data_IF_088036011084
#
_entry.id   IF_088036011084
#
_cell.length_a   1.000
_cell.length_b   1.000
_cell.length_c   1.000
_cell.angle_alpha   90.00
_cell.angle_beta   90.00
_cell.angle_gamma   90.00
#
_symmetry.space_group_name_H-M   'P 1'
#
loop_
_entity.id
_entity.type
_entity.pdbx_description
1 polymer ?
#
# COMPACT_ATOMS: atom_id res chain seq x y z
N UNK A 1 -21.84 -14.62 -40.52
CA UNK A 1 -21.74 -14.23 -39.31
C UNK A 1 -20.75 -14.03 -38.36
N UNK A 2 -20.25 -15.43 -38.30
CA UNK A 2 -19.09 -15.96 -37.36
C UNK A 2 -17.60 -14.78 -37.82
N UNK A 3 -17.64 -14.76 -39.27
CA UNK A 3 -15.95 -14.05 -39.25
C UNK A 3 -16.53 -12.28 -39.21
N UNK A 4 -17.70 -11.69 -38.84
CA UNK A 4 -17.93 -10.62 -38.67
C UNK A 4 -17.38 -10.11 -37.12
N UNK A 5 -17.80 -11.18 -36.34
CA UNK A 5 -18.02 -11.12 -34.48
C UNK A 5 -16.43 -10.89 -34.39
N UNK A 6 -15.75 -11.95 -35.51
CA UNK A 6 -14.11 -12.33 -34.73
C UNK A 6 -13.52 -10.76 -35.46
N UNK A 7 -13.97 -10.12 -36.14
CA UNK A 7 -13.22 -8.86 -36.46
C UNK A 7 -14.03 -7.40 -35.45
N UNK A 8 -14.68 -7.52 -34.89
CA UNK A 8 -15.60 -7.17 -33.71
C UNK A 8 -14.72 -7.26 -32.62
N UNK A 9 -13.96 -8.35 -32.21
CA UNK A 9 -13.19 -8.23 -31.42
C UNK A 9 -11.73 -8.09 -31.29
N UNK A 10 -11.55 -8.15 -32.61
CA UNK A 10 -9.70 -7.83 -33.00
C UNK A 10 -9.75 -6.21 -33.09
N UNK A 11 -10.21 -5.62 -33.26
CA UNK A 11 -10.69 -4.35 -33.41
C UNK A 11 -10.98 -3.21 -32.17
N UNK A 12 -11.33 -4.35 -31.11
CA UNK A 12 -11.59 -3.92 -30.03
C UNK A 12 -10.71 -4.27 -28.77
N UNK A 13 -9.85 -5.51 -29.71
CA UNK A 13 -8.17 -5.41 -29.52
C UNK A 13 -7.07 -4.62 -29.76
N UNK A 14 -7.39 -3.65 -30.99
CA UNK A 14 -6.31 -2.88 -31.54
C UNK A 14 -6.84 -1.46 -30.73
N UNK A 15 -8.05 -1.22 -30.63
CA UNK A 15 -8.23 -0.15 -30.16
C UNK A 15 -7.93 0.17 -28.64
N UNK A 16 -7.89 -1.03 -27.95
CA UNK A 16 -7.16 -0.58 -26.63
C UNK A 16 -5.73 -0.80 -26.48
N UNK A 17 -4.98 -0.90 -28.26
CA UNK A 17 -3.84 -0.36 -27.90
C UNK A 17 -3.36 0.69 -27.38
N UNK A 18 -3.57 0.56 -26.33
CA UNK A 18 -3.53 1.99 -24.85
C UNK A 18 -2.98 3.58 -25.86
N UNK A 19 -4.19 4.42 -25.11
CA UNK A 19 -3.74 5.43 -24.38
C UNK A 19 -2.99 5.00 -22.99
N UNK A 20 -1.57 4.34 -23.59
CA UNK A 20 -0.37 4.57 -22.79
C UNK A 20 -0.20 6.15 -22.14
N UNK A 21 -0.40 6.12 -21.07
CA UNK A 21 -0.41 7.65 -20.59
C UNK A 21 0.92 7.96 -20.26
N UNK A 22 1.12 8.49 -21.04
CA UNK A 22 2.35 9.70 -21.55
C UNK A 22 3.00 9.72 -20.16
N UNK A 23 3.46 9.33 -19.18
CA UNK A 23 3.93 9.62 -17.97
C UNK A 23 5.23 10.91 -18.25
N UNK A 24 5.74 11.24 -19.23
CA UNK A 24 6.70 11.31 -19.35
C UNK A 24 6.66 13.20 -20.30
N UNK A 25 5.62 12.98 -21.37
CA UNK A 25 4.73 14.28 -21.18
C UNK A 25 3.77 15.22 -20.01
N UNK A 26 3.55 14.23 -19.17
CA UNK A 26 2.82 14.74 -18.14
C UNK A 26 3.73 15.61 -16.94
N UNK A 27 4.79 14.71 -17.06
CA UNK A 27 6.01 15.59 -16.21
C UNK A 27 6.53 16.77 -16.94
N UNK A 28 6.73 16.81 -18.03
CA UNK A 28 7.24 18.21 -18.94
C UNK A 28 6.59 19.27 -18.41
N UNK A 29 5.25 18.91 -18.53
CA UNK A 29 4.15 19.95 -18.05
C UNK A 29 4.02 20.34 -16.49
N UNK A 30 5.34 19.65 -15.41
CA UNK A 30 5.72 20.25 -13.79
C UNK A 30 6.89 20.27 -13.55
N UNK A 31 6.73 21.43 -13.20
CA UNK A 31 7.91 22.77 -13.15
C UNK A 31 9.19 21.92 -12.33
N UNK A 32 10.19 21.39 -12.45
CA UNK A 32 11.11 20.71 -11.83
C UNK A 32 11.17 20.86 -10.34
N UNK A 33 10.49 21.73 -9.86
CA UNK A 33 10.76 21.97 -8.45
C UNK A 33 9.70 21.05 -7.97
N UNK A 34 8.49 21.25 -8.86
CA UNK A 34 7.53 20.31 -8.05
C UNK A 34 8.03 18.48 -8.41
N UNK A 35 8.87 18.71 -9.30
CA UNK A 35 8.97 16.94 -9.85
C UNK A 35 9.61 16.73 -8.42
N UNK A 36 10.52 17.48 -8.20
CA UNK A 36 11.92 17.05 -6.95
C UNK A 36 10.68 17.06 -6.10
N UNK A 37 9.87 17.34 -5.62
CA UNK A 37 9.24 17.64 -4.01
C UNK A 37 7.95 16.28 -4.47
N UNK A 38 7.69 15.87 -5.72
CA UNK A 38 6.95 14.33 -5.78
C UNK A 38 7.78 13.53 -5.69
N UNK A 39 8.91 13.68 -6.37
CA UNK A 39 10.06 12.73 -6.39
C UNK A 39 10.09 12.20 -5.08
N UNK A 40 10.87 13.30 -3.89
CA UNK A 40 11.14 13.25 -2.51
C UNK A 40 9.88 12.59 -1.81
N UNK A 41 8.45 12.77 -1.83
CA UNK A 41 7.27 12.09 -1.74
C UNK A 41 7.24 11.01 -1.65
N UNK A 42 7.55 10.26 -2.85
CA UNK A 42 7.26 9.10 -3.37
C UNK A 42 8.44 8.07 -2.87
N UNK A 43 9.35 8.94 -2.93
CA UNK A 43 10.58 8.07 -2.45
C UNK A 43 10.56 7.59 -0.67
N UNK A 44 9.66 8.71 0.03
CA UNK A 44 9.46 8.48 1.40
C UNK A 44 8.49 7.10 1.52
N UNK A 45 7.38 7.45 0.73
CA UNK A 45 6.47 6.36 1.07
C UNK A 45 7.31 4.59 0.77
N UNK A 46 8.05 4.53 -0.17
CA UNK A 46 8.50 3.91 -0.89
C UNK A 46 9.89 3.26 0.17
N UNK A 47 10.29 4.21 0.69
CA UNK A 47 11.84 3.72 1.59
C UNK A 47 11.32 3.47 3.03
N UNK A 48 10.46 4.42 3.81
CA UNK A 48 9.86 4.55 4.82
C UNK A 48 9.05 3.57 5.34
N UNK A 49 7.42 3.79 4.43
CA UNK A 49 6.20 3.43 4.85
C UNK A 49 5.83 2.46 4.19
N UNK A 50 6.45 1.97 3.30
CA UNK A 50 6.02 0.30 2.64
C UNK A 50 5.20 0.46 1.68
N UNK A 51 4.90 1.35 0.93
CA UNK A 51 3.85 1.71 -0.48
C UNK A 51 4.75 1.07 -1.50
N UNK A 52 6.07 0.48 -1.66
CA UNK A 52 6.50 0.30 -2.49
C UNK A 52 6.39 -1.18 -2.78
N UNK A 53 6.27 -2.11 -1.86
CA UNK A 53 5.70 -3.03 -1.59
C UNK A 53 3.67 -3.89 -2.30
N UNK A 54 3.23 -2.32 -1.87
CA UNK A 54 2.26 -2.39 -2.95
C UNK A 54 2.29 -1.95 -4.21
N UNK A 55 3.17 -0.70 -4.76
CA UNK A 55 3.07 -0.55 -5.92
C UNK A 55 3.83 -1.78 -6.72
N UNK A 56 4.50 -2.28 -6.20
CA UNK A 56 5.50 -3.15 -7.58
C UNK A 56 5.72 -4.67 -6.70
N UNK A 57 4.95 -5.07 -5.50
CA UNK A 57 5.00 -5.96 -5.46
C UNK A 57 3.35 -6.69 -5.12
N UNK A 58 2.98 -8.09 -4.23
CA UNK A 58 1.85 -8.25 -3.83
C UNK A 58 1.09 -7.96 -2.89
N UNK A 59 1.52 -6.67 -2.29
CA UNK A 59 0.91 -6.38 -1.09
C UNK A 59 -0.62 -5.49 -1.38
N UNK A 60 -1.66 -5.73 -0.68
CA UNK A 60 -2.95 -5.10 -1.16
C UNK A 60 -2.82 -4.10 -0.69
N UNK A 61 -2.68 -3.59 0.11
CA UNK A 61 -3.03 -2.13 1.01
C UNK A 61 -1.24 -1.67 1.57
N UNK A 62 -1.15 -0.59 1.52
CA UNK A 62 -0.74 0.42 2.55
C UNK A 62 -1.41 1.85 3.00
N UNK A 63 -0.67 1.88 4.27
CA UNK A 63 -1.38 2.56 5.17
C UNK A 63 -0.37 3.55 5.49
N UNK A 64 -0.53 5.16 5.36
CA UNK A 64 0.52 6.44 6.88
C UNK A 64 -0.29 6.62 6.96
N UNK A 65 -0.50 7.08 8.49
CA UNK A 65 -1.27 8.31 9.49
C UNK A 65 0.10 8.87 10.33
N UNK A 66 0.01 10.20 9.95
CA UNK A 66 0.72 11.25 10.83
C UNK A 66 -0.15 12.61 11.02
N UNK A 67 0.36 12.82 12.15
CA UNK A 67 -0.44 14.65 12.79
C UNK A 67 0.22 15.52 11.95
N UNK A 68 -1.27 15.93 11.17
CA UNK A 68 -1.15 16.81 10.24
C UNK A 68 -0.70 18.61 10.79
N UNK A 69 -0.76 18.73 11.94
CA UNK A 69 -0.51 20.15 12.96
C UNK A 69 0.52 19.60 13.66
N UNK A 70 1.74 20.14 13.95
CA UNK A 70 3.13 20.01 14.42
C UNK A 70 2.89 20.40 15.85
N UNK A 71 1.88 21.56 16.02
CA UNK A 71 2.09 22.06 17.08
C UNK A 71 0.72 21.42 18.53
N UNK A 72 0.14 20.03 18.25
CA UNK A 72 -0.85 19.25 19.07
C UNK A 72 0.38 18.52 19.27
N UNK A 73 0.12 18.50 20.62
CA UNK A 73 0.63 17.91 22.08
C UNK A 73 1.86 16.90 21.77
N UNK A 74 2.69 17.13 21.74
CA UNK A 74 3.99 16.15 21.64
C UNK A 74 4.26 14.84 22.71
N UNK A 75 3.22 15.15 23.85
CA UNK A 75 2.96 13.39 24.34
C UNK A 75 2.57 12.34 24.11
N UNK A 76 1.98 12.24 23.04
CA UNK A 76 1.83 10.89 22.22
C UNK A 76 2.29 11.09 20.56
N UNK A 77 2.89 11.07 19.90
CA UNK A 77 3.03 11.41 18.16
C UNK A 77 3.15 9.90 18.12
N UNK A 78 2.06 9.14 17.54
CA UNK A 78 1.88 7.93 16.78
C UNK A 78 2.69 7.84 15.94
N UNK A 79 2.99 8.47 15.13
CA UNK A 79 4.10 9.06 13.65
C UNK A 79 4.21 10.19 13.83
N UNK A 80 5.31 11.25 13.45
CA UNK A 80 5.89 12.77 12.81
C UNK A 80 6.58 12.16 11.71
N UNK A 81 5.81 13.02 10.65
CA UNK A 81 6.89 13.28 9.47
C UNK A 81 7.39 14.62 9.58
N UNK A 82 8.54 15.06 8.52
CA UNK A 82 9.15 16.24 8.86
C UNK A 82 8.49 16.94 7.91
N UNK A 83 8.47 18.40 7.79
CA UNK A 83 8.09 19.37 7.16
C UNK A 83 8.22 19.73 5.67
N UNK A 84 9.60 18.84 5.11
CA UNK A 84 9.68 18.76 3.41
C UNK A 84 8.63 17.43 3.33
N UNK A 85 8.28 16.79 3.72
CA UNK A 85 7.05 15.53 3.45
C UNK A 85 6.13 16.14 3.33
N UNK A 86 5.69 17.25 4.11
CA UNK A 86 4.26 17.84 4.22
C UNK A 86 4.00 18.70 3.48
N UNK A 87 5.18 19.61 2.87
CA UNK A 87 5.20 20.11 1.69
C UNK A 87 5.09 19.03 0.19
N UNK A 88 6.03 17.95 0.34
CA UNK A 88 6.15 17.14 -0.60
C UNK A 88 4.63 16.31 -1.05
N UNK A 89 4.30 16.07 -0.06
CA UNK A 89 2.44 15.43 -0.53
C UNK A 89 1.59 16.60 -0.94
N UNK A 90 1.39 17.88 -0.32
CA UNK A 90 0.57 19.09 -0.94
C UNK A 90 0.87 19.01 -2.45
N UNK A 91 2.53 19.42 -2.85
CA UNK A 91 2.57 19.25 -3.61
C UNK A 91 2.24 18.19 -4.90
N UNK A 92 2.34 16.43 -4.22
CA UNK A 92 1.47 16.00 -5.07
C UNK A 92 0.52 15.73 -5.36
N UNK A 93 -0.58 16.28 -4.28
CA UNK A 93 -1.86 16.55 -4.34
C UNK A 93 -2.25 17.40 -5.17
N UNK A 94 -1.55 18.50 -5.19
CA UNK A 94 -1.61 19.47 -6.64
C UNK A 94 -1.69 18.96 -7.83
N UNK A 95 -0.81 18.02 -8.04
CA UNK A 95 -0.95 17.67 -9.35
C UNK A 95 -1.42 15.88 -9.41
N UNK A 96 -2.06 15.31 -8.61
CA UNK A 96 -2.38 13.93 -8.25
C UNK A 96 -3.48 14.10 -9.96
N UNK A 97 -4.36 15.19 -10.12
CA UNK A 97 -5.36 14.86 -11.02
C UNK A 97 -4.78 14.36 -12.41
N UNK A 98 -3.41 14.27 -12.97
CA UNK A 98 -2.77 14.34 -13.63
C UNK A 98 -2.33 13.24 -13.67
N UNK A 99 -2.64 12.42 -12.69
CA UNK A 99 -2.25 10.91 -12.88
C UNK A 99 -3.22 10.32 -12.21
N UNK A 100 -4.38 9.39 -13.53
CA UNK A 100 -5.38 8.46 -13.08
C UNK A 100 -4.64 7.41 -12.94
N UNK A 101 -5.18 6.24 -11.84
CA UNK A 101 -5.08 5.06 -11.83
C UNK A 101 -6.17 4.13 -12.05
N UNK A 102 -6.43 3.21 -12.64
CA UNK A 102 -7.20 1.90 -12.99
C UNK A 102 -6.65 0.92 -12.13
N UNK A 103 -5.66 0.56 -11.91
CA UNK A 103 -4.79 -0.70 -11.18
C UNK A 103 -4.75 -0.13 -9.56
N UNK A 104 -4.61 0.89 -9.09
CA UNK A 104 -4.51 1.44 -7.52
C UNK A 104 -5.96 2.67 -7.70
N UNK A 105 -6.34 2.33 -6.17
CA UNK A 105 -6.88 3.34 -5.48
C UNK A 105 -5.97 4.15 -4.15
N UNK A 106 -5.59 5.77 -4.83
CA UNK A 106 -4.94 6.06 -4.04
C UNK A 106 -5.46 7.27 -2.96
N UNK A 107 -5.97 6.95 -1.74
CA UNK A 107 -6.58 8.44 -0.87
C UNK A 107 -6.06 9.12 0.65
N UNK A 108 -6.64 9.83 1.09
CA UNK A 108 -6.41 10.27 1.97
C UNK A 108 -8.61 10.04 3.04
N UNK A 109 -7.66 9.21 3.84
CA UNK A 109 -9.17 8.52 4.69
C UNK A 109 -9.18 9.95 5.61
N UNK A 110 -10.44 10.12 5.91
CA UNK A 110 -11.06 11.24 7.73
C UNK A 110 -10.66 9.95 8.49
N UNK A 111 -10.18 10.10 9.49
CA UNK A 111 -9.83 9.89 11.02
C UNK A 111 -11.48 10.19 11.36
N UNK A 112 -11.75 9.42 12.73
CA UNK A 112 -12.46 10.19 13.77
C UNK A 112 -11.69 10.52 14.90
N UNK A 113 -10.22 10.91 15.23
CA UNK A 113 -9.94 11.41 16.29
C UNK A 113 -9.81 12.84 15.94
N UNK A 114 -10.19 13.21 14.75
CA UNK A 114 -10.16 14.41 14.85
C UNK A 114 -9.21 14.89 12.57
N UNK A 115 -9.29 16.28 12.61
CA UNK A 115 -9.22 16.60 11.43
C UNK A 115 -7.35 17.06 11.36
N UNK A 116 -6.90 16.74 12.18
CA UNK A 116 -5.77 17.40 12.49
C UNK A 116 -4.54 15.76 12.28
N UNK A 117 -5.01 14.84 11.75
CA UNK A 117 -4.09 13.69 11.47
C UNK A 117 -5.09 13.14 9.71
N UNK A 118 -3.73 12.77 9.02
CA UNK A 118 -3.88 12.48 7.49
C UNK A 118 -3.28 10.77 7.88
N UNK A 119 -4.71 10.47 7.03
CA UNK A 119 -4.50 9.00 7.37
C UNK A 119 -4.61 8.69 5.57
N UNK A 120 -3.37 8.55 5.28
CA UNK A 120 -2.79 7.93 4.17
C UNK A 120 -2.69 6.28 3.22
N UNK A 121 -3.29 6.43 2.34
CA UNK A 121 -4.25 4.75 1.75
C UNK A 121 -3.73 4.75 0.18
N UNK A 122 -3.27 3.66 0.09
CA UNK A 122 -2.80 2.71 -1.12
C UNK A 122 -3.35 1.65 -1.04
N UNK A 123 -4.42 1.35 -1.98
CA UNK A 123 -5.10 0.01 -2.41
C UNK A 123 -4.36 -0.50 -4.24
N UNK A 124 -3.78 -1.84 -3.92
CA UNK A 124 -3.21 -2.81 -5.06
C UNK A 124 -4.76 -3.32 -5.64
N UNK A 125 -5.64 -2.65 -6.32
CA UNK A 125 -7.28 -3.20 -6.58
C UNK A 125 -7.10 -4.79 -6.94
N UNK A 126 -6.12 -5.38 -7.62
CA UNK A 126 -5.87 -6.74 -8.09
C UNK A 126 -6.21 -7.58 -6.95
N UNK A 127 -4.57 -7.30 -6.28
CA UNK A 127 -4.05 -8.07 -4.85
C UNK A 127 -5.52 -7.80 -3.68
N UNK A 128 -6.21 -6.81 -4.00
CA UNK A 128 -7.12 -5.91 -2.94
C UNK A 128 -8.29 -7.16 -3.25
N UNK A 129 -9.18 -7.59 -4.01
CA UNK A 129 -10.02 -8.25 -4.24
C UNK A 129 -9.72 -9.66 -4.22
N UNK A 130 -8.59 -10.23 -4.73
CA UNK A 130 -7.67 -11.43 -4.73
C UNK A 130 -7.92 -11.67 -3.15
N UNK A 131 -7.69 -10.60 -2.42
CA UNK A 131 -7.66 -11.36 -0.80
C UNK A 131 -8.86 -11.38 -0.33
N UNK A 132 -10.03 -10.65 -1.12
CA UNK A 132 -11.53 -10.50 -0.22
C UNK A 132 -12.02 -11.71 -0.61
N UNK A 133 -11.47 -12.18 -2.27
CA UNK A 133 -12.22 -13.43 -2.88
C UNK A 133 -11.88 -14.42 -2.04
N UNK A 134 -10.44 -14.70 -1.61
CA UNK A 134 -9.99 -15.88 -1.25
C UNK A 134 -10.46 -16.14 0.50
N UNK A 135 -10.83 -15.24 1.26
CA UNK A 135 -11.29 -14.96 2.16
C UNK A 135 -12.58 -14.44 2.08
N UNK A 136 -13.76 -14.59 1.70
CA UNK A 136 -15.09 -14.29 1.28
C UNK A 136 -15.93 -14.42 2.48
N UNK A 137 -15.46 -15.42 3.76
CA UNK A 137 -16.21 -15.47 4.71
C UNK A 137 -15.57 -14.55 6.25
N UNK A 138 -14.49 -13.85 5.75
CA UNK A 138 -14.42 -12.64 6.45
C UNK A 138 -14.70 -11.36 6.18
N UNK A 139 -15.19 -11.47 4.92
CA UNK A 139 -16.01 -9.91 4.49
C UNK A 139 -17.39 -9.96 4.12
N UNK A 140 -17.71 -8.62 4.44
CA UNK A 140 -19.20 -8.39 4.14
C UNK A 140 -19.39 -8.88 2.36
N UNK A 141 -20.45 -9.25 2.27
CA UNK A 141 -20.76 -8.95 0.85
C UNK A 141 -20.75 -7.68 0.16
N UNK A 142 -20.43 -7.38 -1.53
CA UNK A 142 -19.92 -6.25 -1.89
C UNK A 142 -18.63 -5.72 -1.09
N UNK A 143 -17.65 -6.22 -0.39
CA UNK A 143 -16.71 -4.99 -0.14
C UNK A 143 -15.76 -4.75 -1.31
N UNK A 144 -15.72 -3.28 -1.06
CA UNK A 144 -15.08 -2.80 -1.99
C UNK A 144 -14.10 -1.89 -1.64
N UNK A 145 -13.16 -0.96 -2.24
CA UNK A 145 -12.52 -0.10 -1.47
C UNK A 145 -13.12 1.18 -1.21
N UNK A 146 -14.03 1.55 -1.02
CA UNK A 146 -14.68 2.34 -0.18
C UNK A 146 -15.27 2.25 0.66
N UNK A 147 -15.95 0.71 0.64
CA UNK A 147 -16.01 -0.03 1.90
C UNK A 147 -14.79 0.32 3.29
N UNK A 148 -13.87 -0.38 2.38
CA UNK A 148 -12.62 -0.26 3.17
C UNK A 148 -12.16 0.71 3.72
N UNK A 149 -12.60 1.92 3.10
CA UNK A 149 -12.62 3.46 3.76
C UNK A 149 -13.29 3.63 5.11
N UNK A 150 -14.14 3.61 4.45
CA UNK A 150 -15.15 3.97 5.20
C UNK A 150 -15.29 3.19 6.76
N UNK A 151 -15.14 1.99 6.67
CA UNK A 151 -16.00 0.89 7.65
C UNK A 151 -14.57 0.15 8.70
N UNK A 152 -13.18 0.16 7.83
CA UNK A 152 -11.72 -0.50 8.59
C UNK A 152 -11.49 0.70 9.71
N UNK A 153 -11.78 1.07 10.49
CA UNK A 153 -11.11 2.20 11.49
C UNK A 153 -11.60 1.33 13.04
N UNK A 154 -10.34 1.00 13.64
CA UNK A 154 -10.24 0.13 14.49
C UNK A 154 -11.56 0.88 15.89
N UNK A 155 -11.55 2.43 16.21
CA UNK A 155 -12.87 3.36 16.92
C UNK A 155 -13.61 2.91 16.72
N UNK A 156 -14.46 2.18 15.71
CA UNK A 156 -15.49 1.72 15.06
C UNK A 156 -16.18 0.31 15.74
N UNK A 157 -14.98 -0.26 16.01
CA UNK A 157 -14.81 -1.47 16.82
C UNK A 157 -15.21 -1.95 18.48
N UNK A 158 -16.13 -2.97 18.57
CA UNK A 158 -16.09 -3.07 20.43
C UNK A 158 -14.74 -4.07 20.36
N UNK A 159 -14.65 -4.20 21.64
CA UNK A 159 -13.30 -5.14 22.39
C UNK A 159 -13.32 -6.46 21.85
N UNK A 160 -14.98 -7.10 22.27
CA UNK A 160 -15.46 -8.16 21.48
C UNK A 160 -15.07 -8.52 20.15
N UNK A 161 -15.75 -7.31 19.08
CA UNK A 161 -15.10 -7.32 17.38
C UNK A 161 -13.91 -6.88 17.36
N UNK A 162 -13.04 -6.75 18.06
CA UNK A 162 -11.88 -5.97 17.30
C UNK A 162 -10.69 -7.40 16.78
N UNK A 163 -10.79 -8.01 17.63
CA UNK A 163 -10.37 -9.76 16.62
C UNK A 163 -10.68 -9.85 15.37
N UNK A 164 -11.96 -9.54 14.73
CA UNK A 164 -12.59 -9.21 13.39
C UNK A 164 -12.01 -8.88 12.75
N UNK A 165 -11.54 -7.29 13.25
CA UNK A 165 -11.02 -6.20 12.49
C UNK A 165 -9.37 -6.41 12.37
N UNK A 166 -8.91 -6.81 13.40
CA UNK A 166 -7.37 -7.35 13.19
C UNK A 166 -7.15 -8.11 12.55
N UNK A 167 -8.16 -9.48 11.83
CA UNK A 167 -7.77 -10.54 11.30
C UNK A 167 -7.94 -9.70 9.71
N UNK A 168 -9.11 -8.76 9.50
CA UNK A 168 -9.50 -8.56 8.06
C UNK A 168 -7.89 -7.92 7.73
N UNK A 169 -8.05 -6.92 8.86
CA UNK A 169 -6.74 -6.01 8.46
C UNK A 169 -4.97 -6.92 8.09
N UNK A 170 -4.86 -7.37 8.85
CA UNK A 170 -3.65 -8.39 9.09
C UNK A 170 -3.73 -8.99 7.21
N UNK A 171 -5.00 -9.78 7.26
CA UNK A 171 -5.39 -10.19 5.32
C UNK A 171 -5.28 -8.94 4.46
N UNK A 172 -5.32 -7.96 4.42
CA UNK A 172 -4.94 -6.70 3.68
C UNK A 172 -4.36 -6.11 3.60
N UNK A 173 -3.13 -6.26 4.93
CA UNK A 173 -2.00 -5.08 5.20
C UNK A 173 -0.96 -6.40 4.10
N UNK A 174 -1.40 -7.93 4.04
CA UNK A 174 -0.56 -9.06 3.50
C UNK A 174 0.31 -9.30 4.71
N UNK A 175 -0.27 -9.72 5.72
CA UNK A 175 0.92 -10.20 6.67
C UNK A 175 0.51 -11.94 6.78
N UNK A 176 -0.55 -12.25 5.77
CA UNK A 176 -1.14 -13.71 5.74
C UNK A 176 -1.86 -13.82 6.67
N UNK A 177 -3.01 -14.49 6.52
CA UNK A 177 -4.22 -15.18 7.10
C UNK A 177 -3.83 -15.96 8.63
N UNK A 178 -3.04 -16.86 9.04
CA UNK A 178 -2.42 -17.43 9.48
C UNK A 178 -1.44 -16.58 10.85
N UNK A 179 -0.89 -15.52 10.36
CA UNK A 179 -0.21 -15.04 11.26
C UNK A 179 -1.40 -13.61 12.07
N UNK A 180 -2.21 -12.96 10.67
CA UNK A 180 -3.19 -12.20 11.54
C UNK A 180 -4.35 -12.83 12.31
N UNK A 181 -5.00 -13.71 12.20
CA UNK A 181 -5.24 -14.76 12.64
C UNK A 181 -4.96 -14.40 14.74
N UNK A 182 -3.65 -15.28 14.32
CA UNK A 182 -2.85 -15.04 15.70
C UNK A 182 -2.73 -13.39 16.81
N UNK A 183 -2.35 -12.88 15.67
CA UNK A 183 -2.38 -11.61 16.40
C UNK A 183 -3.46 -11.58 16.63
N UNK A 184 -4.38 -11.35 15.95
CA UNK A 184 -6.57 -10.97 16.22
C UNK A 184 -6.56 -11.84 17.77
N UNK A 185 -6.50 -13.11 17.75
CA UNK A 185 -6.09 -13.63 19.16
C UNK A 185 -5.85 -13.21 20.46
N UNK A 186 -4.35 -13.07 20.10
CA UNK A 186 -3.73 -11.98 21.27
C UNK A 186 -4.41 -10.77 21.85
N UNK A 187 -5.29 -10.05 20.98
CA UNK A 187 -5.81 -8.72 21.43
C UNK A 187 -6.89 -9.38 22.29
N UNK A 188 -7.85 -10.54 22.35
CA UNK A 188 -8.58 -10.74 22.68
C UNK A 188 -8.17 -11.15 24.32
N UNK A 189 -7.05 -12.47 24.10
CA UNK A 189 -7.03 -13.21 25.08
C UNK A 189 -5.79 -13.41 26.04
N UNK A 190 -5.17 -12.09 26.41
CA UNK A 190 -4.15 -11.86 27.07
C UNK A 190 -2.90 -12.05 26.86
N UNK A 191 -1.92 -10.86 26.36
CA UNK A 191 -0.39 -10.81 25.82
C UNK A 191 0.64 -11.87 25.54
N UNK A 192 0.29 -12.88 26.27
CA UNK A 192 2.05 -13.98 26.52
C UNK A 192 2.15 -14.49 25.16
N UNK A 193 3.62 -13.54 24.79
CA UNK A 193 4.27 -14.03 23.83
C UNK A 193 4.32 -15.40 23.58
N UNK A 194 3.75 -15.89 22.20
CA UNK A 194 3.97 -17.16 21.97
C UNK A 194 5.70 -17.27 21.52
N UNK A 195 6.78 -18.47 22.19
CA UNK A 195 8.06 -17.86 22.19
C UNK A 195 8.31 -18.09 21.19
N UNK A 196 7.77 -18.89 20.03
CA UNK A 196 8.20 -18.88 18.35
C UNK A 196 8.21 -17.64 17.23
N UNK A 197 7.42 -16.34 17.94
CA UNK A 197 7.57 -15.22 17.60
C UNK A 197 8.43 -14.46 17.36
N UNK A 198 8.84 -14.17 15.92
CA UNK A 198 9.92 -13.24 15.64
C UNK A 198 9.31 -11.96 14.95
N UNK A 199 10.34 -10.37 14.74
CA UNK A 199 9.33 -9.55 14.37
C UNK A 199 9.95 -9.75 13.00
N UNK A 200 9.23 -9.70 12.23
CA UNK A 200 8.82 -10.17 10.44
C UNK A 200 9.94 -9.37 9.62
N UNK A 201 10.10 -8.13 9.89
CA UNK A 201 11.22 -7.44 9.35
C UNK A 201 12.72 -8.18 9.49
N UNK A 202 13.27 -8.73 10.59
CA UNK A 202 14.44 -9.20 11.27
C UNK A 202 14.85 -10.47 10.19
N UNK A 203 13.54 -11.29 9.60
CA UNK A 203 13.29 -12.39 8.45
C UNK A 203 14.24 -12.07 7.40
N UNK A 204 13.81 -10.90 7.14
CA UNK A 204 14.37 -10.16 5.99
C UNK A 204 15.52 -9.84 5.56
N UNK A 205 16.53 -10.45 5.04
CA UNK A 205 18.03 -10.33 4.71
C UNK A 205 18.27 -8.78 3.98
N UNK A 206 18.00 -7.20 5.08
CA UNK A 206 18.32 -6.50 4.31
C UNK A 206 19.87 -6.01 4.64
N UNK A 207 20.59 -5.99 2.93
CA UNK A 207 21.64 -5.59 2.81
C UNK A 207 21.81 -3.53 3.47
N UNK A 208 22.29 -3.44 4.35
CA UNK A 208 21.73 -2.19 4.71
C UNK A 208 22.90 -0.94 4.10
N UNK A 209 21.94 -0.46 2.90
CA UNK A 209 22.51 0.50 2.28
C UNK A 209 21.27 1.49 2.46
N UNK A 210 22.01 2.58 2.30
CA UNK A 210 20.92 4.01 1.98
C UNK A 210 19.86 3.77 1.50
N UNK A 211 19.48 3.46 0.13
CA UNK A 211 18.15 3.21 -0.36
C UNK A 211 17.56 1.87 -0.43
N UNK A 212 17.73 1.13 0.88
CA UNK A 212 17.35 -0.25 1.26
C UNK A 212 15.74 0.29 1.74
N UNK A 213 14.54 -0.49 0.90
CA UNK A 213 13.17 0.34 1.52
C UNK A 213 13.00 -1.11 3.01
N UNK A 214 12.24 -0.49 4.12
CA UNK A 214 11.71 -1.30 5.19
C UNK A 214 10.82 -1.84 4.65
N UNK A 215 10.86 -3.53 5.44
CA UNK A 215 10.20 -4.19 5.18
C UNK A 215 8.98 -4.15 5.91
N UNK A 216 7.10 -4.41 5.74
CA UNK A 216 6.46 -4.40 6.64
C UNK A 216 7.03 -5.43 8.13
N UNK A 217 6.48 -4.45 8.61
CA UNK A 217 6.81 -4.68 10.89
C UNK A 217 5.86 -5.11 11.25
N UNK A 218 5.33 -6.51 11.27
CA UNK A 218 4.74 -7.39 11.81
C UNK A 218 5.20 -8.83 12.88
N UNK A 219 4.28 -8.70 13.96
CA UNK A 219 5.05 -10.41 14.31
C UNK A 219 4.55 -11.79 13.64
N UNK A 220 5.86 -12.91 13.09
CA UNK A 220 5.12 -14.19 12.34
C UNK A 220 6.00 -15.10 13.20
N UNK A 221 4.93 -15.96 12.82
CA UNK A 221 5.62 -17.44 12.91
C UNK A 221 6.22 -18.22 12.04
N UNK A 222 7.76 -17.91 12.16
CA UNK A 222 8.97 -18.43 11.18
C UNK A 222 8.86 -19.78 10.39
N UNK A 223 8.15 -20.65 11.10
CA UNK A 223 8.11 -21.89 10.69
C UNK A 223 6.70 -22.83 9.57
N UNK A 224 5.79 -21.18 9.65
CA UNK A 224 4.98 -22.04 9.06
C UNK A 224 5.22 -21.72 7.22
N UNK A 225 4.64 -22.72 6.08
CA UNK A 225 4.89 -22.50 5.17
C UNK A 225 4.40 -20.79 4.58
N UNK A 226 3.14 -20.52 4.81
CA UNK A 226 2.81 -19.15 4.29
C UNK A 226 4.06 -18.05 4.86
N UNK A 227 4.18 -18.14 6.03
CA UNK A 227 5.29 -16.72 6.51
C UNK A 227 6.57 -17.31 5.59
N UNK A 228 6.97 -18.48 5.29
CA UNK A 228 8.46 -18.40 4.43
C UNK A 228 7.60 -17.83 3.00
N UNK A 229 6.56 -17.95 2.44
CA UNK A 229 6.50 -17.54 1.06
C UNK A 229 6.58 -15.99 1.29
N UNK A 230 5.89 -15.33 2.02
CA UNK A 230 5.78 -14.06 2.55
C UNK A 230 7.87 -13.62 2.69
N UNK A 231 8.13 -14.13 3.12
CA UNK A 231 9.84 -13.80 3.21
C UNK A 231 10.60 -13.86 1.84
N UNK A 232 9.75 -14.88 0.88
CA UNK A 232 10.66 -14.83 -0.42
C UNK A 232 9.91 -13.84 -1.27
N UNK A 233 8.83 -13.78 -1.52
CA UNK A 233 7.86 -12.07 -2.14
C UNK A 233 8.37 -11.26 -1.63
N UNK A 234 8.28 -10.75 0.01
CA UNK A 234 8.86 -9.50 0.46
C UNK A 234 10.52 -9.22 -0.07
N UNK A 235 11.03 -9.99 -0.26
CA UNK A 235 12.79 -10.40 0.08
C UNK A 235 13.01 -9.67 -1.69
N UNK A 236 12.09 -10.71 -2.89
CA UNK A 236 12.34 -10.46 -4.00
C UNK A 236 12.12 -8.96 -4.22
N UNK A 237 10.63 -8.43 -3.91
CA UNK A 237 10.05 -6.92 -3.82
C UNK A 237 10.98 -6.37 -3.24
N UNK A 238 11.90 -6.39 -2.36
CA UNK A 238 12.82 -5.38 -1.90
C UNK A 238 14.11 -5.27 -2.93
N UNK A 239 14.54 -6.03 -3.11
CA UNK A 239 15.46 -6.27 -4.14
C UNK A 239 15.38 -4.96 -5.84
N UNK A 240 14.09 -5.25 -6.10
CA UNK A 240 13.29 -4.72 -6.67
C UNK A 240 13.29 -3.43 -6.73
N UNK A 241 12.48 -2.67 -5.56
CA UNK A 241 12.50 -1.39 -4.85
C UNK A 241 14.18 -0.69 -4.60
N UNK A 242 15.13 -1.70 -4.35
CA UNK A 242 16.46 -0.93 -4.44
C UNK A 242 17.07 -0.59 -5.77
N UNK A 243 16.91 -1.73 -6.91
CA UNK A 243 17.22 -1.24 -8.02
C UNK A 243 16.47 0.12 -8.28
N UNK A 244 14.99 0.33 -8.57
CA UNK A 244 13.97 1.67 -8.76
C UNK A 244 14.64 2.68 -7.85
N UNK A 245 14.84 2.75 -6.81
CA UNK A 245 15.33 3.77 -6.19
C UNK A 245 16.59 4.16 -6.22
N UNK A 246 17.65 3.38 -6.63
CA UNK A 246 18.71 3.59 -7.24
C UNK A 246 18.69 4.37 -9.35
N UNK A 247 17.23 4.46 -9.46
CA UNK A 247 17.85 4.75 -10.90
C UNK A 247 17.39 6.14 -10.99
N UNK A 248 18.12 6.66 -11.99
CA UNK A 248 17.76 8.14 -12.30
C UNK A 248 16.67 8.52 -12.86
N UNK A 249 15.75 7.88 -12.91
CA UNK A 249 14.36 7.96 -13.90
C UNK A 249 13.00 7.33 -12.63
N UNK A 250 13.74 7.29 -11.48
CA UNK A 250 13.14 6.76 -9.96
C UNK A 250 11.11 7.15 -10.95
N UNK A 251 10.90 8.68 -10.35
CA UNK A 251 10.19 9.00 -10.09
C UNK A 251 8.97 9.18 -11.76
N UNK A 252 9.68 9.00 -12.91
CA UNK A 252 8.74 7.93 -14.01
C UNK A 252 8.35 6.67 -13.57
N UNK A 253 9.69 5.92 -13.39
CA UNK A 253 9.07 4.45 -12.92
C UNK A 253 7.92 4.26 -11.93
N UNK A 254 7.81 5.06 -11.20
CA UNK A 254 6.63 5.11 -9.77
C UNK A 254 5.26 5.64 -10.86
N UNK A 255 5.45 6.52 -10.99
CA UNK A 255 4.16 7.30 -11.73
C UNK A 255 3.44 6.43 -13.01
N UNK A 256 4.63 5.71 -14.02
CA UNK A 256 4.74 4.68 -14.80
C UNK A 256 3.46 3.19 -14.35
N UNK A 257 4.44 2.35 -13.05
CA UNK A 257 3.49 1.52 -12.34
C UNK A 257 2.18 2.34 -12.11
N UNK A 258 2.09 3.51 -11.19
CA UNK A 258 0.83 3.87 -11.45
C UNK A 258 -0.15 4.27 -11.64
N UNK A 259 0.33 4.77 -13.47
CA UNK A 259 -0.91 4.95 -14.39
C UNK A 259 -0.99 3.74 -14.82
N UNK A 260 -0.64 2.60 -14.65
CA UNK A 260 -0.69 0.88 -15.32
C UNK A 260 -1.89 0.61 -15.74
N UNK A 261 -2.39 0.14 -16.56
CA UNK A 261 -3.70 -0.63 -16.44
C UNK A 261 -3.46 -2.02 -15.54
N UNK A 262 -4.38 -2.27 -14.61
CA UNK A 262 -5.02 -3.47 -14.06
C UNK A 262 -4.71 -4.54 -15.33
N UNK A 263 -3.93 -5.98 -14.23
CA UNK A 263 -3.65 -7.22 -15.28
C UNK A 263 -4.82 -7.20 -15.26
N UNK A 264 -5.19 -8.21 -16.32
CA UNK A 264 -6.19 -8.81 -16.25
C UNK A 264 -6.17 -10.65 -15.93
#
# INVERSE_FOLDING_TARGET
MKKIFLFFTLVSFLLKVEATVNVSERLQNISAEDQKKICYFFEKLIKQYGFGYTLFGEKPVSMLYWLAIPEYDRKRPYFSVDEDFVEAYKTWKKHQGKFSSEKYFFEERSLVVGKEYVDLILINKSEFYKKIFLHSDLFPDHYDEKAFINNEKVELFSKEDVGGYHLRMGVLLGYGEGNASEFAKRTINDPKESPDWVVFKDLIRTKKNKNTPNPPVFRANPHTQETQKLIENYSQTQEKLEDILNNENFLQIVLEEYCSAAAD
#
